data_IF_968039309873
#
_entry.id   IF_968039309873
#
_cell.length_a   1.000
_cell.length_b   1.000
_cell.length_c   1.000
_cell.angle_alpha   90.00
_cell.angle_beta   90.00
_cell.angle_gamma   90.00
#
_symmetry.space_group_name_H-M   'P 1'
#
loop_
_entity.id
_entity.type
_entity.pdbx_description
1 polymer ?
#
# COMPACT_ATOMS: atom_id res chain seq x y z
N UNK A 1 -42.03 60.72 -5.61
CA UNK A 1 -43.00 59.72 -6.15
C UNK A 1 -42.32 58.46 -6.47
N UNK A 2 -42.55 57.50 -6.27
CA UNK A 2 -41.49 55.85 -6.50
C UNK A 2 -42.42 55.91 -7.93
N UNK A 3 -41.06 55.06 -8.72
CA UNK A 3 -41.13 53.53 -9.25
C UNK A 3 -40.00 53.29 -10.00
N UNK A 4 -39.73 51.97 -9.42
CA UNK A 4 -38.08 51.23 -9.73
C UNK A 4 -38.03 50.77 -11.53
N UNK A 5 -36.97 51.10 -12.59
CA UNK A 5 -36.62 50.65 -13.57
C UNK A 5 -35.46 49.87 -13.42
N UNK A 6 -36.04 48.41 -13.24
CA UNK A 6 -35.04 47.38 -13.50
C UNK A 6 -34.63 47.25 -14.57
N UNK A 7 -32.84 47.65 -14.91
CA UNK A 7 -32.17 47.00 -15.97
C UNK A 7 -31.86 45.54 -16.22
N UNK A 8 -32.27 45.00 -16.60
CA UNK A 8 -31.44 43.88 -17.00
C UNK A 8 -30.13 43.75 -17.52
N UNK A 9 -29.26 43.30 -17.13
CA UNK A 9 -27.79 43.09 -17.97
C UNK A 9 -27.45 41.83 -18.14
N UNK A 10 -27.73 42.05 -19.42
CA UNK A 10 -27.63 40.78 -20.37
C UNK A 10 -25.93 40.90 -21.09
N UNK A 11 -25.70 39.89 -19.92
CA UNK A 11 -24.44 39.23 -20.58
C UNK A 11 -24.44 38.66 -21.58
N UNK A 12 -23.70 39.24 -22.02
CA UNK A 12 -23.38 38.79 -23.63
C UNK A 12 -22.56 37.54 -23.78
N UNK A 13 -22.15 36.38 -23.97
CA UNK A 13 -21.00 35.37 -23.85
C UNK A 13 -20.67 35.13 -25.53
N UNK A 14 -19.38 36.11 -25.59
CA UNK A 14 -18.97 36.02 -26.77
C UNK A 14 -17.73 34.50 -26.75
N UNK A 15 -18.92 33.38 -27.64
CA UNK A 15 -18.45 32.28 -27.98
C UNK A 15 -17.07 32.13 -28.62
N UNK A 16 -16.07 31.80 -28.20
CA UNK A 16 -14.49 31.52 -28.55
C UNK A 16 -14.08 30.37 -28.18
N UNK A 17 -14.42 29.34 -29.64
CA UNK A 17 -13.43 28.46 -29.17
C UNK A 17 -13.99 27.22 -28.94
N UNK A 18 -14.91 26.17 -29.29
CA UNK A 18 -14.87 25.16 -28.21
C UNK A 18 -13.53 23.89 -28.86
N UNK A 19 -12.57 23.69 -28.32
CA UNK A 19 -11.39 22.87 -28.50
C UNK A 19 -10.93 22.34 -27.64
N UNK A 20 -11.03 23.38 -26.43
CA UNK A 20 -10.08 23.07 -25.36
C UNK A 20 -10.63 22.54 -23.97
N UNK A 21 -11.50 22.69 -23.95
CA UNK A 21 -12.71 21.55 -22.73
C UNK A 21 -13.08 20.17 -22.78
N UNK A 22 -13.05 19.90 -23.95
CA UNK A 22 -13.43 18.47 -24.51
C UNK A 22 -13.11 17.27 -24.45
N UNK A 23 -11.32 17.82 -24.38
CA UNK A 23 -10.32 16.85 -24.28
C UNK A 23 -9.72 16.45 -22.57
N UNK A 24 -10.16 17.41 -21.98
CA UNK A 24 -10.28 17.01 -20.28
C UNK A 24 -11.29 16.79 -19.52
N UNK A 25 -12.39 17.14 -20.32
CA UNK A 25 -13.77 16.59 -19.64
C UNK A 25 -13.96 14.50 -19.73
N UNK A 26 -12.54 14.33 -21.21
CA UNK A 26 -13.56 13.00 -21.06
C UNK A 26 -12.67 12.17 -20.22
N UNK A 27 -11.05 12.49 -19.67
CA UNK A 27 -10.00 11.97 -19.34
C UNK A 27 -9.91 11.74 -17.75
N UNK A 28 -11.18 13.13 -17.27
CA UNK A 28 -11.57 13.22 -15.95
C UNK A 28 -12.62 11.87 -15.39
N UNK A 29 -13.04 11.96 -16.72
CA UNK A 29 -14.69 10.89 -16.79
C UNK A 29 -14.17 9.64 -16.99
N UNK A 30 -13.12 9.20 -17.36
CA UNK A 30 -12.60 7.67 -17.58
C UNK A 30 -12.00 7.57 -16.27
N UNK A 31 -11.25 7.88 -15.95
CA UNK A 31 -10.64 7.95 -14.53
C UNK A 31 -11.91 8.19 -13.16
N UNK A 32 -12.62 8.85 -13.59
CA UNK A 32 -13.28 8.49 -12.23
C UNK A 32 -14.22 7.47 -12.22
N UNK A 33 -14.86 7.36 -13.64
CA UNK A 33 -15.59 5.94 -13.84
C UNK A 33 -14.70 4.36 -13.22
N UNK A 34 -13.38 4.79 -13.56
CA UNK A 34 -12.64 3.25 -13.42
C UNK A 34 -12.43 3.38 -11.55
N UNK A 35 -12.70 4.56 -10.79
CA UNK A 35 -12.61 4.29 -9.15
C UNK A 35 -13.95 4.02 -9.09
N UNK A 36 -15.01 4.75 -9.34
CA UNK A 36 -15.96 4.45 -9.23
C UNK A 36 -16.82 2.83 -9.31
N UNK A 37 -16.47 2.36 -10.77
CA UNK A 37 -16.74 0.81 -10.95
C UNK A 37 -15.58 -0.31 -10.24
N UNK A 38 -14.48 0.23 -9.67
CA UNK A 38 -13.68 -0.15 -8.92
C UNK A 38 -14.15 -1.82 -8.24
N UNK A 39 -13.98 -2.76 -8.96
CA UNK A 39 -14.03 -4.22 -8.08
C UNK A 39 -13.55 -4.44 -6.68
N UNK A 40 -14.09 -4.05 -5.50
CA UNK A 40 -13.80 -3.89 -4.26
C UNK A 40 -12.67 -5.26 -4.13
N UNK A 41 -11.11 -4.78 -3.99
CA UNK A 41 -10.09 -5.53 -4.22
C UNK A 41 -9.96 -6.55 -3.25
N UNK A 42 -9.88 -8.00 -3.80
CA UNK A 42 -9.72 -9.21 -2.79
C UNK A 42 -8.90 -9.06 -1.77
N UNK A 43 -9.15 -9.84 -0.87
CA UNK A 43 -7.72 -9.63 0.73
C UNK A 43 -6.89 -9.88 0.33
N UNK A 44 -5.62 -9.25 0.07
CA UNK A 44 -4.13 -9.40 -0.56
C UNK A 44 -3.65 -9.77 1.28
N UNK A 45 -3.55 -11.21 1.14
CA UNK A 45 -2.98 -11.63 3.16
C UNK A 45 -1.79 -11.87 1.84
N UNK A 46 -0.61 -11.51 2.55
CA UNK A 46 0.95 -11.88 2.43
C UNK A 46 1.21 -13.08 3.47
N UNK A 47 1.87 -13.58 3.05
CA UNK A 47 2.59 -14.49 3.99
C UNK A 47 3.82 -14.93 3.62
N UNK A 48 5.15 -14.81 4.79
CA UNK A 48 6.67 -14.75 4.85
C UNK A 48 7.55 -16.11 4.36
N UNK A 49 8.11 -16.06 3.63
CA UNK A 49 8.70 -18.30 3.45
C UNK A 49 9.48 -17.92 4.32
N UNK A 50 9.38 -18.70 5.35
CA UNK A 50 10.67 -19.18 6.64
C UNK A 50 11.49 -19.63 6.04
N UNK A 51 11.88 -20.27 5.21
CA UNK A 51 13.28 -20.80 4.87
C UNK A 51 14.17 -19.63 4.65
N UNK A 52 13.91 -18.88 3.45
CA UNK A 52 14.37 -17.76 2.69
C UNK A 52 14.49 -16.25 3.87
N UNK A 53 13.39 -16.37 5.48
CA UNK A 53 13.81 -15.96 6.00
C UNK A 53 14.63 -16.39 7.05
N UNK A 54 15.19 -17.81 7.19
CA UNK A 54 15.90 -18.52 8.30
C UNK A 54 17.40 -18.11 7.20
N UNK A 55 17.60 -18.32 5.99
CA UNK A 55 19.07 -17.79 5.44
C UNK A 55 18.98 -16.46 5.44
N UNK A 56 18.27 -15.57 5.27
CA UNK A 56 18.51 -14.00 5.32
C UNK A 56 19.19 -13.89 6.98
N UNK A 57 18.60 -14.53 8.16
CA UNK A 57 18.60 -14.39 9.31
C UNK A 57 20.17 -14.95 9.97
N UNK A 58 21.13 -16.34 8.91
CA UNK A 58 21.74 -16.68 8.56
C UNK A 58 21.58 -17.76 9.84
N UNK A 59 20.04 -18.53 9.72
CA UNK A 59 20.22 -19.10 11.01
C UNK A 59 19.39 -20.68 10.31
N UNK A 60 19.61 -21.83 11.56
CA UNK A 60 18.48 -23.01 10.90
C UNK A 60 16.99 -22.73 11.73
N UNK A 61 16.35 -23.47 10.99
CA UNK A 61 14.58 -23.57 11.46
C UNK A 61 14.79 -24.47 12.92
N UNK A 62 15.80 -25.20 13.19
CA UNK A 62 16.10 -25.63 14.77
C UNK A 62 16.25 -24.45 15.27
N UNK A 63 17.33 -23.79 15.02
CA UNK A 63 17.78 -22.48 15.77
C UNK A 63 16.75 -21.21 15.76
N UNK A 64 15.88 -21.24 15.17
CA UNK A 64 14.62 -20.25 14.74
C UNK A 64 13.93 -20.49 15.87
N UNK A 65 13.29 -21.93 15.68
CA UNK A 65 12.15 -22.55 17.07
C UNK A 65 12.64 -22.19 18.55
N UNK A 66 14.22 -22.94 18.46
CA UNK A 66 14.69 -22.97 19.82
C UNK A 66 14.57 -21.27 20.77
N UNK A 67 14.92 -20.13 19.86
CA UNK A 67 14.43 -19.10 19.93
C UNK A 67 13.12 -18.58 20.33
N UNK A 68 12.54 -18.83 19.33
CA UNK A 68 10.98 -18.23 19.29
C UNK A 68 10.44 -18.90 20.71
N UNK A 69 10.33 -19.95 20.88
CA UNK A 69 10.07 -20.48 22.19
C UNK A 69 10.71 -19.88 23.07
N UNK A 70 11.60 -19.43 23.48
CA UNK A 70 12.27 -18.74 24.40
C UNK A 70 11.64 -17.17 24.64
N UNK A 71 10.91 -16.88 23.55
CA UNK A 71 10.23 -15.42 23.69
C UNK A 71 10.81 -14.32 22.83
N UNK A 72 12.24 -14.77 21.94
CA UNK A 72 13.09 -13.78 21.15
C UNK A 72 12.07 -13.71 20.36
N UNK A 73 11.98 -12.32 19.50
CA UNK A 73 11.06 -11.90 18.41
C UNK A 73 12.27 -11.80 17.38
N UNK A 74 11.73 -11.73 16.03
CA UNK A 74 12.30 -11.64 14.76
C UNK A 74 13.50 -10.85 15.31
N UNK A 75 12.75 -9.28 15.58
CA UNK A 75 13.94 -8.65 15.69
C UNK A 75 15.17 -8.52 16.39
N UNK A 76 15.11 -9.87 17.58
CA UNK A 76 15.54 -10.29 18.71
C UNK A 76 16.52 -10.82 18.08
N UNK A 77 15.96 -11.95 16.65
CA UNK A 77 17.27 -12.89 15.86
C UNK A 77 18.01 -12.03 15.51
N UNK A 78 17.68 -10.94 15.07
CA UNK A 78 18.37 -10.37 13.70
C UNK A 78 19.44 -9.59 14.38
N UNK A 79 19.12 -8.57 15.34
CA UNK A 79 20.04 -7.95 16.11
C UNK A 79 21.06 -8.82 16.98
N UNK A 80 20.91 -10.19 17.04
CA UNK A 80 21.97 -11.44 17.70
C UNK A 80 22.70 -11.62 16.40
N UNK A 81 22.23 -11.63 14.85
CA UNK A 81 23.52 -12.03 14.11
C UNK A 81 23.51 -10.79 13.33
N UNK A 82 24.11 -9.43 14.06
CA UNK A 82 24.53 -8.30 13.81
C UNK A 82 23.90 -7.94 12.50
N UNK A 83 22.36 -8.36 12.35
CA UNK A 83 21.90 -7.91 11.17
C UNK A 83 21.21 -5.97 11.70
N UNK A 84 21.55 -5.22 10.66
CA UNK A 84 20.58 -3.62 11.44
C UNK A 84 19.25 -3.73 11.22
N UNK A 85 18.64 -3.44 12.11
CA UNK A 85 17.10 -2.75 11.89
C UNK A 85 16.62 -2.81 10.41
N UNK A 86 17.39 -1.42 9.68
CA UNK A 86 17.03 -1.38 8.99
C UNK A 86 17.34 -2.02 7.48
N UNK A 87 17.69 -2.94 7.78
CA UNK A 87 18.54 -3.96 6.35
C UNK A 87 17.53 -5.44 6.55
N UNK A 88 16.90 -5.82 7.91
CA UNK A 88 15.73 -6.30 8.29
C UNK A 88 14.41 -5.63 7.72
N UNK A 89 14.03 -4.27 7.75
CA UNK A 89 12.92 -3.51 7.55
C UNK A 89 12.91 -3.56 5.99
N UNK A 90 13.99 -3.55 4.81
CA UNK A 90 14.45 -3.29 3.59
C UNK A 90 14.14 -5.09 3.24
N UNK A 91 14.40 -5.70 3.56
CA UNK A 91 14.28 -7.21 2.95
C UNK A 91 13.04 -7.62 2.88
N UNK A 92 12.35 -7.52 4.28
CA UNK A 92 10.73 -7.69 4.43
C UNK A 92 10.00 -6.90 3.58
N UNK A 93 10.63 -5.63 3.00
CA UNK A 93 9.19 -5.02 2.44
C UNK A 93 9.91 -5.40 0.87
N UNK A 94 11.22 -5.54 0.83
CA UNK A 94 11.17 -6.28 -1.01
C UNK A 94 10.33 -7.63 -1.55
N UNK A 95 10.23 -8.13 -0.15
CA UNK A 95 9.47 -9.85 -0.15
C UNK A 95 8.16 -8.93 -0.37
N UNK A 96 7.43 -8.19 0.35
CA UNK A 96 6.09 -7.79 0.10
C UNK A 96 6.17 -6.88 -1.00
N UNK A 97 7.05 -5.93 -1.70
CA UNK A 97 6.65 -5.36 -3.05
C UNK A 97 6.47 -7.01 -4.07
N UNK A 98 7.56 -7.60 -4.50
CA UNK A 98 7.89 -8.95 -5.06
C UNK A 98 5.95 -9.55 -5.36
N UNK A 99 5.40 -9.65 -3.94
CA UNK A 99 4.45 -9.87 -4.20
C UNK A 99 2.86 -9.67 -4.53
N UNK A 100 3.09 -8.08 -4.34
CA UNK A 100 2.27 -6.73 -5.03
C UNK A 100 2.93 -6.90 -6.14
N UNK A 101 3.67 -6.96 -6.68
CA UNK A 101 3.98 -6.96 -8.30
C UNK A 101 2.95 -8.09 -9.15
N UNK A 102 3.29 -9.09 -8.56
CA UNK A 102 2.65 -10.53 -8.75
C UNK A 102 1.39 -10.53 -8.97
N UNK A 103 0.44 -10.14 -7.74
CA UNK A 103 -0.66 -9.90 -7.33
C UNK A 103 -1.35 -8.92 -8.61
N UNK A 104 -0.53 -7.49 -8.78
CA UNK A 104 -0.70 -6.48 -9.70
C UNK A 104 -0.25 -7.17 -10.76
N UNK A 105 0.27 -8.08 -11.70
CA UNK A 105 0.51 -8.62 -12.93
C UNK A 105 -0.68 -9.26 -12.81
N UNK A 106 -1.09 -10.15 -12.35
CA UNK A 106 -2.34 -11.35 -12.03
C UNK A 106 -3.60 -10.64 -12.41
N UNK A 107 -3.69 -9.32 -11.85
CA UNK A 107 -4.87 -9.03 -12.11
C UNK A 107 -5.99 -9.06 -11.15
N UNK A 108 -5.32 -9.68 -9.50
CA UNK A 108 -5.67 -9.82 -8.44
C UNK A 108 -5.95 -8.99 -7.55
N UNK A 109 -5.35 -8.15 -7.58
CA UNK A 109 -5.15 -6.25 -6.73
C UNK A 109 -5.23 -5.07 -8.45
N UNK A 110 -5.28 -3.61 -7.61
CA UNK A 110 -5.51 -2.73 -9.02
C UNK A 110 -4.55 -1.87 -8.35
N UNK A 111 -3.79 -1.32 -9.49
CA UNK A 111 -2.58 -0.56 -8.81
C UNK A 111 -3.31 0.26 -8.13
N UNK A 112 -4.58 0.97 -7.38
CA UNK A 112 -4.78 1.91 -6.40
C UNK A 112 -4.81 0.91 -4.89
N UNK A 113 -5.19 -0.27 -4.80
CA UNK A 113 -4.97 -1.22 -3.71
C UNK A 113 -3.55 -1.48 -3.77
N UNK A 114 -2.55 -1.27 -4.65
CA UNK A 114 -0.92 -1.12 -4.85
C UNK A 114 -0.48 -0.30 -3.97
N UNK A 115 -1.05 0.55 -4.35
CA UNK A 115 -0.34 1.87 -3.31
C UNK A 115 -0.91 2.49 -2.04
N UNK A 116 -2.24 1.95 -1.82
CA UNK A 116 -3.22 1.83 -0.58
C UNK A 116 -1.88 1.12 0.32
N UNK A 117 -1.69 0.07 0.17
CA UNK A 117 -1.03 -1.08 0.72
C UNK A 117 0.38 -1.02 0.94
N UNK A 118 1.06 -0.30 0.18
CA UNK A 118 2.44 0.04 -0.17
C UNK A 118 2.54 1.43 1.24
N UNK A 119 1.71 2.42 1.23
CA UNK A 119 2.05 3.80 1.69
C UNK A 119 1.47 3.65 2.87
N UNK A 120 0.07 2.46 3.55
CA UNK A 120 -0.55 2.98 4.29
C UNK A 120 -0.30 1.15 6.09
N UNK A 121 -0.35 0.58 4.93
CA UNK A 121 -0.16 -0.75 5.67
C UNK A 121 1.25 -1.57 5.49
N UNK A 122 2.08 -1.85 4.79
CA UNK A 122 3.08 -2.14 4.48
C UNK A 122 4.19 -2.39 5.80
N UNK A 123 4.54 -1.00 6.33
CA UNK A 123 5.29 -0.81 7.02
C UNK A 123 4.69 -1.03 8.76
N UNK A 124 3.26 -0.87 8.70
CA UNK A 124 2.98 -1.61 9.66
C UNK A 124 2.89 -3.24 10.31
N UNK A 125 2.49 -3.94 8.98
CA UNK A 125 2.43 -5.00 9.24
C UNK A 125 4.06 -5.46 8.93
N UNK A 126 4.81 -4.98 8.64
CA UNK A 126 6.27 -5.22 9.00
C UNK A 126 6.79 -5.05 10.74
N UNK A 127 6.53 -4.33 10.98
CA UNK A 127 6.44 -4.14 12.15
C UNK A 127 5.91 -4.83 13.21
N UNK A 128 4.92 -5.38 13.33
CA UNK A 128 3.70 -6.17 14.10
C UNK A 128 4.85 -7.17 13.78
N UNK A 129 4.71 -7.77 12.58
CA UNK A 129 5.28 -9.10 12.26
C UNK A 129 6.76 -9.45 12.91
N UNK A 130 7.43 -8.52 13.22
CA UNK A 130 9.13 -8.52 13.89
C UNK A 130 9.15 -8.43 14.87
N UNK A 131 8.06 -7.87 15.37
CA UNK A 131 7.70 -7.61 16.93
C UNK A 131 6.83 -8.24 17.90
N UNK A 132 6.56 -9.58 16.54
CA UNK A 132 5.18 -10.40 17.79
C UNK A 132 6.34 -11.47 17.78
N UNK A 133 5.94 -12.30 18.89
CA UNK A 133 6.20 -13.31 19.59
C UNK A 133 5.16 -13.96 20.61
N UNK A 134 4.12 -14.67 20.83
CA UNK A 134 3.68 -14.62 21.92
C UNK A 134 4.30 -15.36 23.05
N UNK A 135 4.89 -16.19 22.85
CA UNK A 135 5.71 -16.67 24.41
C UNK A 135 6.60 -15.50 24.57
N UNK A 136 6.77 -14.28 24.44
CA UNK A 136 7.02 -13.06 25.19
C UNK A 136 7.24 -12.39 26.54
N UNK A 137 5.85 -13.16 26.77
CA UNK A 137 5.21 -12.65 28.48
C UNK A 137 5.21 -13.60 29.16
N UNK A 138 5.24 -15.26 28.85
CA UNK A 138 5.52 -16.18 29.44
C UNK A 138 6.67 -16.15 30.69
#
# INVERSE_FOLDING_TARGET
>A
MNRYFILLLVVSVLSFGTNFTVVNANEQNEKFNELYNRKAPQTFQFKYDYNELYEFLTITEEVYKSKWESGKTIIDMAKEQNIPFHQLILYLAEKQFQALDEALKNEEIDRYFYYDYAISYMKGDIIEFINQNPNKYD
#
